data_IF_249048981430
#
_entry.id   IF_249048981430
#
_cell.length_a   1.000
_cell.length_b   1.000
_cell.length_c   1.000
_cell.angle_alpha   90.00
_cell.angle_beta   90.00
_cell.angle_gamma   90.00
#
_symmetry.space_group_name_H-M   'P 1'
#
loop_
_entity.id
_entity.type
_entity.pdbx_description
1 polymer ?
#
# COMPACT_ATOMS: atom_id res chain seq x y z
N UNK A 1 38.06 53.39 21.01
CA UNK A 1 36.45 53.20 20.51
C UNK A 1 36.58 51.91 19.23
N UNK A 2 37.15 50.80 19.70
CA UNK A 2 36.91 49.80 18.47
C UNK A 2 36.91 48.13 19.35
N UNK A 3 36.30 48.50 20.60
CA UNK A 3 35.58 47.02 20.95
C UNK A 3 34.25 46.56 21.07
N UNK A 4 33.20 47.03 20.18
CA UNK A 4 31.96 46.70 20.00
C UNK A 4 31.82 46.67 18.47
N UNK A 5 32.59 46.09 17.65
CA UNK A 5 32.30 45.86 16.31
C UNK A 5 32.35 44.28 16.05
N UNK A 6 33.65 43.68 17.06
CA UNK A 6 33.46 42.53 16.50
C UNK A 6 32.68 41.74 16.95
N UNK A 7 31.61 41.96 17.73
CA UNK A 7 30.58 40.83 18.54
C UNK A 7 29.67 40.46 17.66
N UNK A 8 29.35 41.67 16.42
CA UNK A 8 28.80 41.56 15.81
C UNK A 8 28.63 40.57 14.30
N UNK A 9 29.57 40.52 13.76
CA UNK A 9 30.47 39.08 12.71
C UNK A 9 30.42 38.28 13.12
N UNK A 10 31.19 37.62 14.16
CA UNK A 10 30.84 36.31 14.90
C UNK A 10 29.31 35.66 15.34
N UNK A 11 28.37 36.46 15.31
CA UNK A 11 26.91 35.83 15.56
C UNK A 11 26.30 36.11 13.89
N UNK A 12 26.76 36.60 13.62
CA UNK A 12 26.34 36.44 11.93
C UNK A 12 26.77 35.11 11.27
N UNK A 13 27.91 34.74 11.74
CA UNK A 13 29.00 33.30 11.06
C UNK A 13 28.08 32.41 11.96
N UNK A 14 28.06 32.17 13.15
CA UNK A 14 27.15 31.49 14.04
C UNK A 14 25.95 31.01 13.34
N UNK A 15 24.66 31.72 12.77
CA UNK A 15 23.70 31.80 12.30
C UNK A 15 23.65 31.25 10.87
N UNK A 16 24.69 31.51 9.89
CA UNK A 16 25.18 31.07 8.81
C UNK A 16 25.24 29.42 9.13
N UNK A 17 26.42 28.90 10.08
CA UNK A 17 26.05 27.55 10.11
C UNK A 17 25.30 27.07 10.90
N UNK A 18 24.37 27.10 11.14
CA UNK A 18 23.11 26.97 11.91
C UNK A 18 22.20 26.16 11.24
N UNK A 19 22.26 27.62 9.92
CA UNK A 19 21.36 26.93 8.60
C UNK A 19 21.66 25.69 7.51
N UNK A 20 22.99 25.60 7.70
CA UNK A 20 23.36 24.50 6.84
C UNK A 20 23.24 23.11 7.38
N UNK A 21 23.45 22.71 8.76
CA UNK A 21 22.99 21.72 9.50
C UNK A 21 21.50 20.95 9.04
N UNK A 22 20.69 21.94 8.64
CA UNK A 22 18.78 21.38 9.29
C UNK A 22 18.69 21.45 7.29
N UNK A 23 19.84 21.51 6.46
CA UNK A 23 19.12 21.23 4.71
C UNK A 23 19.86 19.27 4.60
N UNK A 24 20.51 18.89 5.25
CA UNK A 24 20.60 17.02 5.05
C UNK A 24 19.79 16.17 5.59
N UNK A 25 18.22 16.83 6.01
CA UNK A 25 17.19 15.61 6.33
C UNK A 25 17.00 15.07 4.93
N UNK A 26 17.83 14.33 4.18
CA UNK A 26 17.57 13.68 3.27
C UNK A 26 16.29 12.59 3.52
N UNK A 27 15.03 12.62 3.64
CA UNK A 27 13.97 11.56 3.67
C UNK A 27 14.56 10.35 2.91
N UNK A 28 14.93 9.23 2.99
CA UNK A 28 14.98 8.15 2.49
C UNK A 28 14.06 8.24 1.31
N UNK A 29 14.72 8.68 -0.13
CA UNK A 29 13.99 8.78 -1.18
C UNK A 29 13.02 7.01 -1.48
N UNK A 30 12.04 7.06 -0.95
CA UNK A 30 11.20 5.52 -1.23
C UNK A 30 11.73 5.22 -2.62
N UNK A 31 12.12 3.73 -2.93
CA UNK A 31 11.77 2.84 -4.34
C UNK A 31 10.95 3.65 -4.87
N UNK A 32 10.40 3.81 -6.17
CA UNK A 32 9.61 4.18 -7.05
C UNK A 32 8.82 2.79 -7.00
N UNK A 33 7.55 2.13 -6.33
CA UNK A 33 6.99 1.27 -6.63
C UNK A 33 6.25 1.38 -8.09
N UNK A 34 5.64 0.25 -8.69
CA UNK A 34 4.81 0.14 -10.10
C UNK A 34 3.59 0.26 -9.05
N UNK A 35 3.27 -0.45 -8.02
CA UNK A 35 1.95 -0.91 -7.34
C UNK A 35 2.08 -0.04 -6.51
N UNK A 36 0.85 0.48 -5.28
CA UNK A 36 0.08 0.66 -4.48
C UNK A 36 0.29 -0.49 -3.48
N UNK A 37 -0.29 -1.40 -3.86
CA UNK A 37 -0.47 -2.74 -2.67
C UNK A 37 -0.07 -4.08 -3.43
N UNK A 38 0.34 -5.02 -3.02
CA UNK A 38 0.05 -6.43 -3.26
C UNK A 38 -0.17 -7.54 -2.55
N UNK A 39 -1.22 -7.77 -3.05
CA UNK A 39 -2.34 -9.11 -2.41
C UNK A 39 -2.02 -10.48 -2.60
N UNK A 40 -1.36 -11.06 -1.76
CA UNK A 40 -1.12 -12.41 -1.74
C UNK A 40 -2.02 -13.47 -1.04
N UNK A 41 -2.83 -14.29 -2.28
CA UNK A 41 -3.73 -15.43 -1.61
C UNK A 41 -5.22 -14.60 -2.61
N UNK A 42 -5.51 -15.42 -3.35
CA UNK A 42 -6.66 -14.96 -4.38
C UNK A 42 -8.33 -15.65 -3.35
N UNK A 43 -8.48 -16.04 -2.53
CA UNK A 43 -9.36 -16.12 -1.62
C UNK A 43 -10.57 -15.20 -1.37
N UNK A 44 -11.90 -15.63 -0.67
CA UNK A 44 -12.60 -14.77 -0.44
C UNK A 44 -11.94 -13.57 0.01
N UNK A 45 -10.75 -13.57 1.05
CA UNK A 45 -10.57 -12.59 1.98
C UNK A 45 -9.87 -11.17 0.95
N UNK A 46 -8.82 -12.28 0.09
CA UNK A 46 -7.82 -11.37 -0.70
C UNK A 46 -8.63 -10.91 -1.83
N UNK A 47 -9.88 -11.28 -2.85
CA UNK A 47 -10.29 -10.66 -3.51
C UNK A 47 -11.29 -9.56 -3.31
N UNK A 48 -11.83 -9.84 -1.54
CA UNK A 48 -12.52 -8.88 -0.65
C UNK A 48 -11.73 -7.50 -1.14
N UNK A 49 -10.09 -7.15 -0.76
CA UNK A 49 -9.21 -6.61 -0.40
C UNK A 49 -9.11 -6.16 -1.90
N UNK A 50 -8.46 -6.62 -2.86
CA UNK A 50 -8.38 -6.06 -4.39
C UNK A 50 -9.67 -5.49 -4.74
N UNK A 51 -11.25 -5.70 -4.28
CA UNK A 51 -12.03 -4.95 -4.76
C UNK A 51 -11.99 -3.80 -4.44
N UNK A 52 -12.34 -3.78 -2.76
CA UNK A 52 -11.95 -2.64 -1.87
C UNK A 52 -10.90 -1.70 -2.50
N UNK A 53 -9.56 -1.98 -3.20
CA UNK A 53 -8.44 -1.21 -3.35
C UNK A 53 -8.74 -0.19 -4.70
N UNK A 54 -9.48 -1.60 -5.59
CA UNK A 54 -9.69 -1.62 -6.99
C UNK A 54 -10.11 0.11 -7.38
N UNK A 55 -11.38 -0.24 -6.38
CA UNK A 55 -12.90 0.81 -6.30
C UNK A 55 -12.24 2.28 -5.99
N UNK A 56 -10.88 2.95 -5.26
CA UNK A 56 -10.40 3.55 -4.90
C UNK A 56 -9.12 3.70 -6.23
N UNK A 57 -9.32 3.31 -7.28
CA UNK A 57 -8.53 3.61 -8.35
C UNK A 57 -6.77 2.91 -7.71
N UNK A 58 -6.50 2.39 -6.78
CA UNK A 58 -5.17 1.72 -6.67
C UNK A 58 -4.85 0.58 -7.39
N UNK A 59 -3.59 1.14 -8.20
CA UNK A 59 -2.47 -0.11 -8.99
C UNK A 59 -2.40 -1.19 -7.85
N UNK A 60 -3.05 -2.47 -7.99
CA UNK A 60 -2.70 -3.73 -6.99
C UNK A 60 -2.99 -4.85 -7.85
N UNK A 61 -1.57 -5.49 -7.50
CA UNK A 61 -0.85 -6.79 -7.74
C UNK A 61 -1.77 -7.71 -6.66
N UNK A 62 -2.53 -8.86 -7.35
CA UNK A 62 -3.16 -10.03 -6.75
C UNK A 62 -1.82 -10.92 -7.32
N UNK A 63 -1.37 -11.78 -6.22
CA UNK A 63 -0.92 -13.16 -6.57
C UNK A 63 -1.75 -14.37 -6.28
N UNK A 64 -1.77 -14.91 -6.54
CA UNK A 64 -2.46 -16.87 -6.37
C UNK A 64 -1.57 -18.17 -6.37
N UNK A 65 -1.67 -18.74 -5.15
CA UNK A 65 -1.22 -20.25 -5.91
C UNK A 65 -1.96 -21.42 -6.23
N UNK A 66 -3.53 -20.57 -5.88
CA UNK A 66 -4.60 -22.10 -6.20
C UNK A 66 -5.12 -23.32 -5.24
N UNK A 67 -4.12 -23.00 -3.86
CA UNK A 67 -4.49 -24.02 -2.67
C UNK A 67 -5.65 -22.54 -1.46
N UNK A 68 -6.51 -23.34 -1.81
CA UNK A 68 -7.76 -23.00 -1.17
C UNK A 68 -7.64 -23.78 0.63
N UNK A 69 -8.19 -23.54 1.67
CA UNK A 69 -8.77 -23.83 2.26
C UNK A 69 -10.00 -24.64 2.79
N UNK A 70 -10.97 -23.84 1.78
CA UNK A 70 -12.07 -24.96 1.71
C UNK A 70 -11.75 -25.49 0.23
N UNK A 71 -10.77 -26.03 -0.31
CA UNK A 71 -10.63 -26.30 -1.70
C UNK A 71 -11.57 -28.02 -1.84
N UNK A 72 -11.38 -28.89 -0.33
CA UNK A 72 -11.86 -30.20 -0.65
C UNK A 72 -13.76 -30.22 -0.32
N UNK A 73 -14.17 -29.01 -0.35
CA UNK A 73 -15.63 -28.84 -0.26
C UNK A 73 -16.43 -29.25 -0.88
N UNK A 74 -17.29 -29.74 -0.92
CA UNK A 74 -18.14 -29.96 -2.44
C UNK A 74 -19.32 -28.14 -2.71
N UNK A 75 -19.68 -27.60 -1.25
CA UNK A 75 -20.51 -26.37 -1.53
C UNK A 75 -19.70 -25.63 -0.18
N UNK A 76 -20.19 -24.55 -0.56
CA UNK A 76 -19.96 -23.43 0.55
C UNK A 76 -21.26 -22.92 1.05
N UNK A 77 -21.14 -22.54 2.54
CA UNK A 77 -22.61 -22.01 3.02
C UNK A 77 -22.55 -20.56 3.62
N UNK A 78 -23.45 -20.11 3.98
CA UNK A 78 -23.69 -18.94 4.90
C UNK A 78 -22.71 -17.43 4.63
N UNK A 79 -22.55 -17.49 3.12
CA UNK A 79 -22.45 -16.25 1.92
C UNK A 79 -23.59 -15.97 1.14
N UNK A 80 -24.29 -15.01 1.47
CA UNK A 80 -25.46 -13.83 0.48
C UNK A 80 -25.08 -14.39 -1.03
N UNK A 81 -26.15 -14.73 -1.22
CA UNK A 81 -26.18 -14.48 -2.84
C UNK A 81 -25.66 -16.29 -3.84
N UNK A 82 -24.58 -16.70 -3.01
CA UNK A 82 -23.44 -17.95 -2.75
C UNK A 82 -24.04 -19.12 -2.14
N UNK A 83 -25.36 -19.09 -1.55
CA UNK A 83 -25.43 -20.51 -1.04
C UNK A 83 -25.45 -21.70 -1.60
N UNK A 84 -24.83 -22.87 -1.24
CA UNK A 84 -24.74 -24.01 -2.23
C UNK A 84 -23.95 -24.14 -3.39
N UNK A 85 -23.47 -23.17 -3.40
CA UNK A 85 -22.58 -22.84 -4.53
C UNK A 85 -21.03 -23.67 -3.98
N UNK A 86 -20.29 -23.72 -5.33
CA UNK A 86 -19.09 -24.84 -4.91
C UNK A 86 -17.94 -23.44 -5.01
N UNK A 87 -16.99 -23.72 -4.06
CA UNK A 87 -16.20 -22.95 -3.55
C UNK A 87 -15.20 -22.17 -4.44
N UNK A 88 -15.03 -22.78 -5.78
CA UNK A 88 -14.30 -22.53 -6.88
C UNK A 88 -15.18 -21.71 -7.85
N UNK A 89 -16.54 -21.82 -7.67
CA UNK A 89 -17.40 -21.18 -8.57
C UNK A 89 -17.53 -19.64 -8.17
N UNK A 90 -17.39 -19.55 -6.59
CA UNK A 90 -17.29 -17.93 -6.17
C UNK A 90 -16.73 -17.66 -6.27
N UNK A 91 -15.34 -17.96 -6.40
CA UNK A 91 -13.80 -17.38 -6.99
C UNK A 91 -13.71 -17.03 -8.32
N UNK A 92 -14.20 -17.62 -9.05
CA UNK A 92 -14.46 -17.73 -10.49
C UNK A 92 -15.27 -15.85 -10.34
N UNK A 93 -16.42 -16.14 -10.33
CA UNK A 93 -17.28 -15.12 -9.73
C UNK A 93 -16.88 -13.36 -9.52
N UNK A 94 -16.27 -13.93 -8.47
CA UNK A 94 -15.87 -12.78 -7.97
C UNK A 94 -14.23 -11.90 -8.95
N UNK A 95 -13.92 -12.63 -9.30
CA UNK A 95 -12.89 -12.10 -10.00
C UNK A 95 -13.27 -11.76 -11.19
N UNK A 96 -14.69 -12.29 -11.95
CA UNK A 96 -15.22 -11.61 -13.65
C UNK A 96 -15.56 -10.51 -13.18
N UNK A 97 -16.18 -10.29 -11.90
CA UNK A 97 -16.73 -9.22 -11.56
C UNK A 97 -15.54 -7.75 -11.20
N UNK A 98 -14.94 -8.16 -11.02
CA UNK A 98 -13.73 -7.87 -11.00
C UNK A 98 -13.01 -7.03 -12.30
N UNK A 99 -13.09 -8.11 -13.22
CA UNK A 99 -12.46 -7.61 -14.79
C UNK A 99 -13.38 -6.77 -15.34
N UNK A 100 -14.95 -6.65 -15.05
CA UNK A 100 -15.21 -5.60 -15.58
C UNK A 100 -15.65 -4.31 -15.52
N UNK A 101 -15.51 -4.11 -13.93
CA UNK A 101 -14.95 -2.65 -13.53
C UNK A 101 -14.05 -1.86 -13.67
#
# INVERSE_FOLDING_TARGET
MRFFQTLSLSALLTLGNAAAIAKDSKVPELPKTDYDAIVIGGGPAGLSALSGLARVRRNVLLLDNGLYRNGPTRHMHDVIGFDGVQPAYYRYEARRIQRST
#
